data_IF_559475633389
#
_entry.id   IF_559475633389
#
_cell.length_a   1.000
_cell.length_b   1.000
_cell.length_c   1.000
_cell.angle_alpha   90.00
_cell.angle_beta   90.00
_cell.angle_gamma   90.00
#
_symmetry.space_group_name_H-M   'P 1'
#
loop_
_entity.id
_entity.type
_entity.pdbx_description
1 polymer ?
#
# COMPACT_ATOMS: atom_id res chain seq x y z
N UNK A 1 2.53 0.53 32.48
CA UNK A 1 1.33 0.45 32.57
C UNK A 1 1.17 -1.01 33.19
N UNK A 2 -0.34 -0.97 33.95
CA UNK A 2 -0.78 -2.10 34.03
C UNK A 2 -1.81 -3.43 32.73
N UNK A 3 -1.59 -4.23 32.96
CA UNK A 3 -2.44 -5.12 32.01
C UNK A 3 -4.05 -4.10 31.79
N UNK A 4 -4.82 -3.92 32.72
CA UNK A 4 -5.93 -3.22 32.63
C UNK A 4 -5.61 -1.81 32.10
N UNK A 5 -4.65 -1.02 32.52
CA UNK A 5 -4.40 0.24 31.86
C UNK A 5 -4.03 0.14 30.38
N UNK A 6 -3.58 -0.99 30.12
CA UNK A 6 -3.51 -1.18 28.25
C UNK A 6 -4.38 -0.92 27.71
N UNK A 7 -5.47 -2.15 28.48
CA UNK A 7 -6.37 -2.71 27.36
C UNK A 7 -7.57 -1.17 27.59
N UNK A 8 -7.53 -0.51 28.84
CA UNK A 8 -8.22 0.98 28.87
C UNK A 8 -7.36 2.00 27.52
N UNK A 9 -6.45 2.21 27.49
CA UNK A 9 -5.57 2.38 26.38
C UNK A 9 -5.89 2.17 24.63
N UNK A 10 -6.09 1.07 24.38
CA UNK A 10 -6.18 0.50 23.40
C UNK A 10 -7.58 0.32 22.76
N UNK A 11 -8.74 0.98 24.14
CA UNK A 11 -10.26 1.03 23.49
C UNK A 11 -10.62 2.39 23.64
N UNK A 12 -9.88 3.46 24.06
CA UNK A 12 -9.99 4.48 23.53
C UNK A 12 -8.76 5.23 22.40
N UNK A 13 -8.04 4.52 21.91
CA UNK A 13 -7.41 4.11 20.87
C UNK A 13 -8.34 4.29 19.39
N UNK A 14 -9.05 2.81 20.13
CA UNK A 14 -10.24 2.03 18.64
C UNK A 14 -11.04 3.25 18.41
N UNK A 15 -11.54 3.73 19.70
CA UNK A 15 -12.67 4.77 19.05
C UNK A 15 -12.12 5.79 18.05
N UNK A 16 -10.96 6.30 18.37
CA UNK A 16 -10.44 7.01 17.82
C UNK A 16 -10.57 6.59 16.61
N UNK A 17 -10.19 5.51 16.29
CA UNK A 17 -9.77 4.88 14.87
C UNK A 17 -11.09 4.86 14.05
N UNK A 18 -11.94 4.07 15.21
CA UNK A 18 -13.47 4.23 14.51
C UNK A 18 -13.84 5.13 14.15
N UNK A 19 -13.68 6.47 14.87
CA UNK A 19 -14.62 7.48 14.60
C UNK A 19 -13.77 8.14 13.16
N UNK A 20 -12.72 7.95 12.97
CA UNK A 20 -11.50 8.42 12.12
C UNK A 20 -11.95 7.35 10.37
N UNK A 21 -12.17 6.63 10.98
CA UNK A 21 -12.83 5.54 9.60
C UNK A 21 -13.83 6.17 8.98
N UNK A 22 -14.94 6.30 9.98
CA UNK A 22 -16.14 7.37 9.34
C UNK A 22 -16.36 8.67 8.73
N UNK A 23 -15.62 9.45 8.97
CA UNK A 23 -14.73 10.63 8.95
C UNK A 23 -13.86 11.18 7.50
N UNK A 24 -13.32 9.31 7.36
CA UNK A 24 -12.18 10.00 6.00
C UNK A 24 -11.14 10.70 6.76
N UNK A 25 -11.02 10.67 8.24
CA UNK A 25 -9.74 11.22 8.71
C UNK A 25 -8.27 10.23 8.97
N UNK A 26 -7.23 10.38 9.80
CA UNK A 26 -6.01 10.24 9.52
C UNK A 26 -6.32 8.62 9.80
N UNK A 27 -5.27 8.13 9.19
CA UNK A 27 -4.85 6.28 9.12
C UNK A 27 -4.63 5.98 10.63
N UNK A 28 -4.90 4.64 10.97
CA UNK A 28 -4.49 3.94 12.06
C UNK A 28 -3.58 4.29 13.34
N UNK A 29 -2.27 4.35 12.01
CA UNK A 29 -0.73 4.16 12.84
C UNK A 29 -0.60 5.80 13.19
N UNK A 30 -1.19 7.22 12.87
CA UNK A 30 -1.33 8.28 12.42
C UNK A 30 -1.66 8.79 14.02
N UNK A 31 -3.02 7.82 14.27
CA UNK A 31 -3.61 8.03 15.53
C UNK A 31 -2.80 7.41 16.29
N UNK A 32 -2.54 6.42 16.55
CA UNK A 32 -1.57 5.77 17.92
C UNK A 32 -0.52 7.12 17.63
N UNK A 33 0.51 7.19 16.75
CA UNK A 33 1.70 7.82 17.08
C UNK A 33 1.35 9.28 17.87
N UNK A 34 0.35 9.99 17.47
CA UNK A 34 0.01 10.80 18.17
C UNK A 34 -0.77 10.75 19.55
N UNK A 35 -1.23 9.76 19.81
CA UNK A 35 -1.58 9.51 21.41
C UNK A 35 -0.50 9.47 22.14
N UNK A 36 0.70 8.62 21.89
CA UNK A 36 1.51 8.44 22.91
C UNK A 36 2.90 9.57 22.78
N UNK A 37 2.20 11.09 22.32
CA UNK A 37 2.93 12.04 22.33
C UNK A 37 2.89 13.10 23.21
N UNK A 38 1.73 13.28 23.99
CA UNK A 38 0.94 13.25 24.96
C UNK A 38 0.65 12.76 26.49
N UNK A 39 1.52 11.05 25.94
CA UNK A 39 1.66 10.15 26.99
C UNK A 39 3.14 9.94 27.26
N UNK A 40 3.73 11.18 27.88
CA UNK A 40 4.85 10.15 28.04
C UNK A 40 5.34 9.68 29.07
N UNK A 41 4.68 9.34 30.15
CA UNK A 41 4.72 8.25 31.02
C UNK A 41 5.02 6.74 30.52
N UNK A 42 3.75 6.57 29.27
CA UNK A 42 3.97 5.09 28.60
C UNK A 42 5.86 4.95 28.15
N UNK A 43 6.02 3.96 28.66
CA UNK A 43 7.55 3.61 28.28
C UNK A 43 7.22 3.02 26.98
N UNK A 44 8.45 2.54 26.37
CA UNK A 44 8.51 1.53 24.97
C UNK A 44 7.53 0.16 24.84
N UNK A 45 8.07 -0.48 26.00
CA UNK A 45 7.44 -1.65 25.85
C UNK A 45 5.54 -1.67 26.21
N UNK A 46 5.28 -0.25 26.98
CA UNK A 46 3.89 -0.53 26.73
C UNK A 46 2.92 0.13 25.76
N UNK A 47 3.68 1.43 25.10
CA UNK A 47 3.28 1.30 23.95
C UNK A 47 3.51 0.06 22.22
N UNK A 48 4.35 -0.60 22.37
CA UNK A 48 4.07 -1.95 21.49
C UNK A 48 3.15 -2.36 21.98
N UNK A 49 2.98 -3.07 23.26
CA UNK A 49 1.77 -3.57 23.83
C UNK A 49 0.63 -3.00 23.69
N UNK A 50 0.15 -1.61 23.83
CA UNK A 50 -0.79 -0.99 23.39
C UNK A 50 -1.78 -0.91 21.77
N UNK A 51 -0.12 -0.79 21.14
CA UNK A 51 -0.03 -1.04 19.76
C UNK A 51 -0.85 -2.39 19.50
N UNK A 52 0.29 -3.50 19.74
CA UNK A 52 -0.53 -4.53 19.73
C UNK A 52 -2.27 -4.99 19.57
N UNK A 53 -2.42 -4.44 21.14
CA UNK A 53 -3.93 -5.13 21.23
C UNK A 53 -5.38 -4.17 19.74
N UNK A 54 -4.41 -2.57 19.68
CA UNK A 54 -5.08 -2.05 18.73
C UNK A 54 -5.26 -2.78 17.49
N UNK A 55 -4.21 -3.05 16.75
CA UNK A 55 -4.30 -3.80 15.49
C UNK A 55 -4.82 -5.17 15.51
N UNK A 56 -4.34 -5.81 17.05
CA UNK A 56 -4.98 -7.04 16.58
C UNK A 56 -6.75 -7.20 16.52
N UNK A 57 -7.14 -6.19 17.26
CA UNK A 57 -8.76 -6.17 17.53
C UNK A 57 -9.03 -5.60 15.95
N UNK A 58 -8.26 -4.62 15.49
CA UNK A 58 -8.57 -4.13 13.74
C UNK A 58 -8.68 -5.32 12.99
N UNK A 59 -7.32 -6.36 13.01
CA UNK A 59 -7.28 -7.35 12.36
C UNK A 59 -8.55 -8.54 12.00
N UNK A 60 -9.27 -8.43 13.55
CA UNK A 60 -9.63 -9.36 13.67
C UNK A 60 -11.47 -8.90 13.17
N UNK A 61 -11.88 -7.88 13.07
CA UNK A 61 -13.11 -7.43 13.01
C UNK A 61 -12.92 -6.59 11.09
N UNK A 62 -13.79 -7.29 9.96
CA UNK A 62 -13.61 -6.73 8.92
C UNK A 62 -14.84 -5.70 8.76
N UNK A 63 -16.18 -5.63 9.59
CA UNK A 63 -16.44 -4.97 10.02
C UNK A 63 -16.46 -3.69 10.87
N UNK A 64 -16.89 -2.40 10.41
CA UNK A 64 -16.84 -1.50 11.37
C UNK A 64 -17.43 -1.33 12.68
N UNK A 65 -16.66 -1.31 14.08
CA UNK A 65 -17.48 -1.66 15.44
C UNK A 65 -18.28 -0.74 15.66
N UNK A 66 -18.99 -1.33 16.69
CA UNK A 66 -19.57 0.19 17.49
C UNK A 66 -19.23 1.02 18.02
N UNK A 67 -17.97 0.60 18.96
CA UNK A 67 -17.11 0.82 19.55
C UNK A 67 -15.96 0.24 20.10
N UNK A 68 -14.90 1.10 20.79
CA UNK A 68 -13.38 0.25 20.50
C UNK A 68 -13.42 -0.68 22.27
N UNK A 69 -14.22 -0.35 22.72
CA UNK A 69 -14.52 -1.57 24.65
C UNK A 69 -15.33 -2.56 23.01
N UNK A 70 -16.33 -2.55 22.27
CA UNK A 70 -17.13 -3.63 21.33
C UNK A 70 -16.08 -4.38 20.87
N UNK A 71 -15.22 -4.01 20.01
CA UNK A 71 -13.63 -4.43 19.90
C UNK A 71 -13.03 -5.19 20.41
N UNK A 72 -12.93 -4.60 21.76
CA UNK A 72 -11.88 -5.35 22.35
C UNK A 72 -12.39 -6.24 23.25
N UNK A 73 -14.03 -6.29 23.48
CA UNK A 73 -14.83 -7.14 24.32
C UNK A 73 -14.93 -8.39 22.80
N UNK A 74 -14.93 -8.19 21.72
CA UNK A 74 -14.80 -8.80 20.56
C UNK A 74 -13.31 -10.08 20.55
N UNK A 75 -12.05 -9.07 20.86
CA UNK A 75 -11.00 -9.60 20.63
C UNK A 75 -10.62 -10.52 21.94
N UNK A 76 -11.32 -10.28 23.39
CA UNK A 76 -11.40 -10.91 24.80
C UNK A 76 -11.66 -12.61 24.03
N UNK A 77 -12.54 -12.63 23.36
CA UNK A 77 -12.97 -14.15 22.59
C UNK A 77 -11.88 -14.72 22.74
N UNK A 78 -10.90 -14.21 22.23
CA UNK A 78 -9.50 -15.10 21.47
C UNK A 78 -8.69 -15.20 22.77
N UNK A 79 -8.64 -13.75 23.86
CA UNK A 79 -7.96 -14.36 24.72
C UNK A 79 -8.10 -13.98 26.14
N UNK A 80 -8.01 -14.92 27.10
CA UNK A 80 -8.89 -14.59 28.28
C UNK A 80 -7.91 -13.68 29.20
N UNK A 81 -6.97 -13.07 28.96
CA UNK A 81 -6.23 -11.89 29.62
C UNK A 81 -6.46 -11.02 29.36
N UNK A 82 -7.49 -10.38 28.22
CA UNK A 82 -7.74 -9.02 27.99
C UNK A 82 -9.39 -9.42 28.62
N UNK A 83 -10.02 -10.00 28.64
CA UNK A 83 -11.06 -10.42 29.60
C UNK A 83 -10.86 -10.14 30.76
N UNK A 84 -9.81 -10.42 31.27
CA UNK A 84 -9.60 -10.70 32.84
C UNK A 84 -9.21 -9.07 33.40
N UNK A 85 -8.63 -8.44 32.09
CA UNK A 85 -8.27 -6.63 32.16
C UNK A 85 -9.44 -5.87 32.48
N UNK A 86 -10.72 -6.40 32.55
CA UNK A 86 -11.79 -5.35 32.68
C UNK A 86 -12.15 -5.40 34.17
N UNK A 87 -11.36 -4.59 34.85
CA UNK A 87 -11.30 -4.71 36.22
C UNK A 87 -12.20 -3.29 37.26
N UNK A 88 -12.30 -2.38 36.28
CA UNK A 88 -12.79 -1.22 36.78
C UNK A 88 -11.72 0.01 36.91
N UNK A 89 -12.39 1.27 37.17
CA UNK A 89 -11.37 2.27 37.49
C UNK A 89 -10.93 2.04 38.97
N UNK A 90 -9.30 2.68 38.44
CA UNK A 90 -8.97 4.48 37.86
C UNK A 90 -8.26 4.01 36.63
N UNK A 91 -7.77 2.60 36.25
CA UNK A 91 -6.96 2.27 35.29
C UNK A 91 -6.83 1.18 34.79
N UNK A 92 -8.28 0.82 34.84
CA UNK A 92 -8.90 -0.10 33.81
C UNK A 92 -10.41 -0.05 33.21
N UNK A 93 -10.88 -0.89 32.28
CA UNK A 93 -11.96 -0.45 31.83
C UNK A 93 -13.06 -1.36 32.60
N UNK A 94 -14.31 -0.46 32.84
CA UNK A 94 -15.44 -1.12 33.59
C UNK A 94 -15.44 -2.64 33.27
N UNK A 95 -16.07 -3.20 34.59
CA UNK A 95 -16.36 -4.32 34.20
C UNK A 95 -16.87 -5.09 33.14
N UNK A 96 -17.31 -5.74 33.15
CA UNK A 96 -18.17 -6.69 31.78
C UNK A 96 -19.07 -6.47 32.20
N UNK A 97 -20.66 -6.53 31.25
CA UNK A 97 -22.18 -6.23 31.93
C UNK A 97 -22.76 -7.92 31.19
N UNK A 98 -23.51 -8.23 31.86
CA UNK A 98 -24.18 -9.55 30.94
C UNK A 98 -24.63 -9.06 29.68
N UNK A 99 -24.75 -9.38 27.97
CA UNK A 99 -25.74 -9.85 27.20
C UNK A 99 -24.65 -8.07 26.62
N UNK A 100 -23.53 -7.41 26.93
CA UNK A 100 -22.97 -6.36 26.36
C UNK A 100 -22.27 -6.76 25.19
N UNK A 101 -22.15 -5.98 24.02
CA UNK A 101 -22.32 -6.23 22.66
C UNK A 101 -20.90 -6.58 22.12
N UNK A 102 -20.37 -7.58 21.37
CA UNK A 102 -19.36 -7.94 21.24
C UNK A 102 -18.92 -8.12 19.32
N UNK A 103 -18.03 -7.28 19.03
CA UNK A 103 -17.89 -7.29 17.59
C UNK A 103 -17.52 -8.42 17.17
N UNK A 104 -17.91 -9.24 16.70
CA UNK A 104 -17.76 -10.60 15.64
C UNK A 104 -16.29 -10.50 14.73
N UNK A 105 -15.91 -11.87 14.83
CA UNK A 105 -14.40 -11.99 13.78
C UNK A 105 -15.12 -11.93 12.38
N UNK A 106 -14.28 -11.45 11.51
CA UNK A 106 -14.41 -11.86 10.34
C UNK A 106 -13.25 -10.64 9.61
N UNK A 107 -12.93 -11.83 8.25
CA UNK A 107 -11.84 -11.47 7.80
C UNK A 107 -11.91 -10.55 6.62
N UNK A 108 -13.14 -10.47 5.51
CA UNK A 108 -13.58 -9.87 4.19
C UNK A 108 -14.99 -8.89 4.69
N UNK A 109 -15.24 -8.22 4.99
CA UNK A 109 -16.51 -7.46 4.63
C UNK A 109 -17.33 -7.87 3.66
N UNK A 110 -18.88 -8.35 4.11
CA UNK A 110 -19.59 -8.87 3.17
C UNK A 110 -19.46 -8.64 1.92
N UNK A 111 -19.96 -7.27 1.84
CA UNK A 111 -20.45 -6.65 0.25
C UNK A 111 -19.16 -6.76 -0.55
N UNK A 112 -17.77 -6.91 -0.45
CA UNK A 112 -16.86 -6.73 -1.04
C UNK A 112 -16.44 -8.08 -1.25
N UNK A 113 -16.58 -9.40 -0.73
CA UNK A 113 -16.43 -10.99 -1.54
C UNK A 113 -17.14 -10.73 -2.81
N UNK A 114 -18.69 -9.92 -3.40
CA UNK A 114 -18.49 -10.40 -4.89
C UNK A 114 -17.62 -9.55 -5.43
N UNK A 115 -17.14 -8.11 -5.10
CA UNK A 115 -15.77 -7.59 -5.97
C UNK A 115 -14.60 -7.86 -6.01
N UNK A 116 -14.50 -9.07 -5.29
CA UNK A 116 -12.79 -9.60 -5.53
C UNK A 116 -12.75 -10.20 -6.39
N UNK A 117 -11.56 -10.37 -6.74
CA UNK A 117 -10.98 -11.01 -8.10
C UNK A 117 -11.80 -12.29 -8.15
N UNK A 118 -12.09 -12.85 -8.78
CA UNK A 118 -12.05 -14.68 -8.64
C UNK A 118 -10.86 -15.50 -8.36
N UNK A 119 -9.89 -14.87 -8.33
CA UNK A 119 -8.52 -15.59 -8.10
C UNK A 119 -8.41 -15.28 -6.27
N UNK A 120 -9.11 -14.75 -5.88
CA UNK A 120 -9.13 -14.43 -4.48
C UNK A 120 -9.89 -15.15 -3.35
N UNK A 121 -9.26 -16.59 -3.78
CA UNK A 121 -10.38 -17.88 -2.62
C UNK A 121 -10.49 -17.38 -1.49
N UNK A 122 -11.74 -17.99 -0.77
CA UNK A 122 -11.49 -17.91 0.77
C UNK A 122 -10.28 -18.15 1.25
N UNK A 123 -9.21 -19.07 1.39
CA UNK A 123 -8.37 -19.63 1.35
C UNK A 123 -7.58 -18.65 1.60
N UNK A 124 -7.25 -17.54 0.59
CA UNK A 124 -6.15 -16.67 0.69
C UNK A 124 -6.89 -15.40 1.81
N UNK A 125 -7.85 -15.33 2.37
CA UNK A 125 -8.55 -14.18 2.80
C UNK A 125 -7.61 -14.02 4.21
N UNK A 126 -7.04 -15.15 4.93
CA UNK A 126 -6.14 -14.76 6.17
C UNK A 126 -4.98 -14.25 5.93
N UNK A 127 -4.46 -14.57 4.93
CA UNK A 127 -3.18 -14.24 4.62
C UNK A 127 -3.37 -12.10 4.09
N UNK A 128 -4.65 -11.97 3.85
CA UNK A 128 -5.16 -10.26 3.52
C UNK A 128 -4.63 -9.44 4.86
N UNK A 129 -5.11 -10.12 5.87
CA UNK A 129 -4.72 -9.73 7.16
C UNK A 129 -3.98 -9.63 8.02
N UNK A 130 -3.17 -10.93 7.82
CA UNK A 130 -1.91 -10.85 8.67
C UNK A 130 -0.71 -10.13 8.50
N UNK A 131 -0.01 -9.32 10.03
CA UNK A 131 1.16 -8.82 9.66
C UNK A 131 2.05 -8.81 8.24
N UNK A 132 1.88 -7.66 7.27
CA UNK A 132 3.16 -7.92 6.61
C UNK A 132 4.82 -7.83 6.66
N UNK A 133 5.32 -8.77 5.87
CA UNK A 133 6.92 -8.72 6.00
C UNK A 133 7.74 -7.49 6.03
N UNK A 134 8.69 -7.13 5.98
CA UNK A 134 9.22 -6.01 6.06
C UNK A 134 10.07 -6.02 5.04
N UNK A 135 9.91 -5.74 4.02
CA UNK A 135 10.69 -5.84 2.52
C UNK A 135 11.07 -4.27 2.21
N UNK A 136 12.51 -4.63 1.86
CA UNK A 136 13.24 -2.92 1.20
C UNK A 136 13.44 -3.64 0.10
N UNK A 137 13.77 -2.33 -0.95
CA UNK A 137 14.30 -2.35 -2.17
C UNK A 137 15.76 -1.52 -2.15
N UNK A 138 16.83 -2.30 -2.76
CA UNK A 138 18.41 -1.69 -2.98
C UNK A 138 17.98 -1.00 -4.18
N UNK A 139 19.37 -0.11 -4.01
CA UNK A 139 19.45 1.04 -5.27
C UNK A 139 20.00 0.38 -5.79
N UNK A 140 20.01 -0.41 -6.88
CA UNK A 140 20.56 -0.89 -8.05
C UNK A 140 22.24 -0.34 -8.63
N UNK A 141 21.47 1.43 -8.77
CA UNK A 141 22.22 2.14 -9.30
C UNK A 141 23.26 2.15 -8.35
N UNK A 142 23.51 1.88 -6.86
CA UNK A 142 24.42 1.96 -6.04
C UNK A 142 25.52 1.39 -5.52
N UNK A 143 24.08 0.20 -4.93
CA UNK A 143 24.73 -0.79 -4.54
C UNK A 143 24.24 -2.22 -5.00
N UNK A 144 24.61 -3.76 -4.47
CA UNK A 144 24.60 -4.41 -4.41
C UNK A 144 22.91 -5.41 -3.53
N UNK A 145 22.51 -6.41 -3.52
CA UNK A 145 21.53 -6.63 -3.16
C UNK A 145 23.03 -7.97 -1.76
N UNK A 146 24.43 -8.50 -2.14
CA UNK A 146 24.57 -9.20 -1.56
C UNK A 146 25.48 -8.12 -0.22
N UNK A 147 25.94 -6.95 -1.14
CA UNK A 147 26.48 -5.71 0.12
C UNK A 147 25.56 -5.54 0.94
N UNK A 148 23.81 -5.47 0.86
CA UNK A 148 22.90 -5.25 1.64
C UNK A 148 22.86 -6.30 2.66
N UNK A 149 22.78 -7.86 1.97
CA UNK A 149 22.59 -8.71 3.01
C UNK A 149 23.67 -8.74 4.26
N UNK A 150 24.68 -8.44 3.82
CA UNK A 150 26.01 -8.28 4.74
C UNK A 150 25.87 -6.93 5.78
N UNK A 151 24.79 -5.99 5.19
CA UNK A 151 24.66 -4.66 6.00
C UNK A 151 23.41 -5.17 6.93
N UNK A 152 22.46 -5.93 6.79
CA UNK A 152 20.96 -6.29 7.60
C UNK A 152 21.55 -7.85 7.96
N UNK A 153 21.84 -8.12 9.12
CA UNK A 153 22.04 -9.41 9.94
C UNK A 153 20.33 -9.92 9.64
N UNK A 154 20.46 -11.21 8.73
CA UNK A 154 19.10 -11.60 8.70
C UNK A 154 18.06 -11.20 7.71
N UNK A 155 18.45 -10.98 6.70
CA UNK A 155 18.51 -10.45 5.38
C UNK A 155 17.85 -11.31 4.81
N UNK A 156 16.98 -11.86 3.91
CA UNK A 156 17.07 -13.06 3.15
C UNK A 156 16.34 -12.37 1.70
N UNK A 157 16.67 -12.99 0.36
CA UNK A 157 16.52 -12.60 -0.69
C UNK A 157 14.98 -12.73 -0.65
N UNK A 158 14.20 -11.76 -1.19
CA UNK A 158 13.00 -11.94 -2.00
C UNK A 158 13.04 -12.72 -2.95
N UNK A 159 11.61 -13.41 -3.15
CA UNK A 159 11.48 -14.67 -4.09
C UNK A 159 11.35 -13.94 -5.83
N UNK A 160 10.65 -13.08 -5.83
CA UNK A 160 10.19 -12.26 -7.55
C UNK A 160 10.89 -11.56 -7.67
N UNK A 161 11.56 -10.36 -6.97
CA UNK A 161 12.14 -9.30 -7.29
C UNK A 161 14.15 -9.09 -7.07
N UNK A 162 14.49 -8.88 -8.18
CA UNK A 162 15.43 -8.82 -8.18
C UNK A 162 16.34 -7.73 -7.41
N UNK A 163 15.57 -6.96 -6.90
CA UNK A 163 16.24 -6.01 -5.83
C UNK A 163 15.89 -5.97 -4.62
N UNK A 164 14.99 -6.79 -4.00
CA UNK A 164 14.26 -7.00 -2.75
C UNK A 164 14.93 -7.44 -1.66
N UNK A 165 15.20 -7.41 -0.13
CA UNK A 165 15.33 -8.30 0.33
C UNK A 165 14.63 -7.68 1.40
N UNK A 166 13.85 -9.17 2.66
CA UNK A 166 12.98 -9.35 3.60
C UNK A 166 13.56 -9.59 4.85
N UNK A 167 13.27 -8.62 5.30
CA UNK A 167 14.26 -8.17 6.82
C UNK A 167 13.63 -8.63 8.24
N UNK A 168 14.13 -8.92 9.13
CA UNK A 168 13.31 -9.16 10.23
C UNK A 168 12.52 -7.91 10.97
N UNK A 169 11.25 -8.56 11.38
CA UNK A 169 9.73 -7.81 11.59
C UNK A 169 10.51 -6.39 12.34
N UNK A 170 11.62 -6.29 13.63
CA UNK A 170 12.02 -5.52 14.03
C UNK A 170 13.41 -4.65 14.15
N UNK A 171 13.40 -5.05 12.57
CA UNK A 171 14.56 -4.10 11.76
C UNK A 171 14.62 -2.56 12.06
N UNK A 172 15.22 -1.33 12.54
CA UNK A 172 15.24 -0.25 12.10
C UNK A 172 15.99 0.41 11.01
N UNK A 173 15.16 -0.23 9.71
CA UNK A 173 15.76 0.42 8.62
C UNK A 173 15.92 2.39 8.24
N UNK A 174 14.94 2.95 8.79
CA UNK A 174 15.22 4.28 9.06
C UNK A 174 16.42 4.92 10.02
N UNK A 175 16.85 4.15 10.81
CA UNK A 175 18.07 4.46 11.72
C UNK A 175 19.06 3.93 10.96
N UNK A 176 19.43 3.33 10.11
CA UNK A 176 20.74 2.48 8.82
C UNK A 176 21.25 3.70 8.56
N UNK A 177 22.57 3.08 7.96
CA UNK A 177 23.44 4.32 7.58
C UNK A 177 22.99 3.92 6.05
N UNK A 178 22.75 2.71 5.60
CA UNK A 178 21.97 1.98 4.09
C UNK A 178 20.99 2.90 3.79
N UNK A 179 20.07 3.61 4.59
CA UNK A 179 18.96 4.24 4.18
C UNK A 179 18.87 5.78 4.48
N UNK A 180 19.89 6.08 5.30
CA UNK A 180 20.92 7.57 5.03
C UNK A 180 21.15 7.84 4.11
N UNK A 181 22.03 6.70 3.66
CA UNK A 181 22.69 7.48 2.11
C UNK A 181 22.51 6.39 1.38
N UNK A 182 20.78 6.29 1.41
CA UNK A 182 20.15 6.25 0.38
C UNK A 182 20.27 4.96 -1.19
N UNK A 183 20.93 3.94 -0.23
CA UNK A 183 21.52 1.99 -0.77
C UNK A 183 20.46 1.57 -0.40
N UNK A 184 19.49 1.97 0.12
CA UNK A 184 17.89 0.91 0.50
C UNK A 184 16.93 1.91 0.39
N UNK A 185 15.32 1.03 0.19
CA UNK A 185 14.30 1.89 0.27
C UNK A 185 13.52 0.61 0.84
N UNK A 186 12.13 1.39 2.21
CA UNK A 186 11.47 0.57 2.66
C UNK A 186 10.60 1.10 1.89
N UNK A 187 9.89 -1.14 0.79
CA UNK A 187 9.35 -1.38 -0.12
C UNK A 187 9.03 -2.31 -0.12
N UNK A 188 7.99 -2.41 -0.54
CA UNK A 188 7.02 -4.20 -0.39
C UNK A 188 7.38 -4.80 -1.69
N UNK A 189 7.87 -5.84 -2.00
CA UNK A 189 8.38 -6.54 -3.15
C UNK A 189 7.22 -6.52 -4.27
N UNK A 190 6.20 -6.69 -4.11
CA UNK A 190 4.64 -6.22 -4.75
C UNK A 190 5.13 -5.10 -5.36
N UNK A 191 5.20 -4.18 -4.96
CA UNK A 191 5.22 -2.64 -5.37
C UNK A 191 6.65 -2.31 -6.24
N UNK A 192 7.71 -3.30 -5.85
CA UNK A 192 9.12 -3.53 -7.10
C UNK A 192 8.74 -3.98 -8.03
N UNK A 193 7.58 -5.05 -8.23
CA UNK A 193 7.39 -6.12 -9.43
C UNK A 193 6.53 -4.88 -10.20
N UNK A 194 6.03 -3.76 -9.85
CA UNK A 194 5.22 -2.53 -10.95
C UNK A 194 6.37 -1.75 -11.46
N UNK A 195 7.22 -1.80 -11.16
CA UNK A 195 8.28 -0.56 -11.75
C UNK A 195 9.33 -2.02 -12.43
N UNK A 196 9.04 -3.30 -12.45
CA UNK A 196 9.94 -4.61 -12.67
C UNK A 196 9.11 -4.19 -13.77
N UNK A 197 7.44 -4.27 -13.49
CA UNK A 197 6.64 -4.42 -14.73
C UNK A 197 6.65 -3.57 -16.06
N UNK A 198 7.40 -2.03 -16.06
CA UNK A 198 7.68 -1.19 -17.01
C UNK A 198 8.79 -1.20 -18.35
N UNK A 199 9.50 -2.57 -17.36
CA UNK A 199 10.74 -2.64 -18.57
C UNK A 199 11.84 -1.78 -18.81
N UNK A 200 11.84 -0.69 -17.80
CA UNK A 200 12.49 0.34 -18.16
C UNK A 200 13.90 0.30 -18.55
N UNK A 201 14.39 1.25 -19.43
CA UNK A 201 16.03 1.03 -20.12
C UNK A 201 16.81 2.05 -20.38
N UNK A 202 17.88 2.25 -19.87
CA UNK A 202 18.60 3.46 -20.00
C UNK A 202 17.89 4.33 -21.24
N UNK A 203 18.15 5.61 -20.95
CA UNK A 203 17.79 6.74 -22.49
C UNK A 203 16.74 6.30 -22.68
N UNK A 204 15.64 5.95 -22.50
CA UNK A 204 13.94 5.93 -21.96
C UNK A 204 13.63 6.87 -21.23
N UNK A 205 12.17 7.78 -22.18
CA UNK A 205 11.30 8.66 -21.30
C UNK A 205 9.99 8.26 -20.57
N UNK A 206 10.24 8.14 -19.25
CA UNK A 206 9.40 7.32 -18.35
C UNK A 206 8.25 8.84 -17.75
N UNK A 207 7.01 8.87 -17.60
CA UNK A 207 6.02 9.43 -17.08
C UNK A 207 5.62 8.79 -15.97
N UNK A 208 5.75 9.10 -14.42
CA UNK A 208 5.03 8.73 -13.67
C UNK A 208 3.94 9.38 -13.39
N UNK A 209 3.05 9.15 -13.48
CA UNK A 209 1.30 9.71 -13.53
C UNK A 209 0.71 10.21 -12.32
N UNK A 210 1.23 8.93 -11.35
CA UNK A 210 0.53 9.18 -10.10
C UNK A 210 1.94 8.60 -8.96
N UNK A 211 2.95 9.42 -9.34
CA UNK A 211 4.12 9.35 -8.36
C UNK A 211 4.11 9.40 -7.07
N UNK A 212 2.84 9.83 -5.93
CA UNK A 212 2.99 10.18 -4.85
C UNK A 212 4.14 10.91 -4.02
N UNK A 213 4.73 9.85 -3.29
CA UNK A 213 5.87 10.26 -2.67
C UNK A 213 7.17 9.57 -3.59
N UNK A 214 6.84 8.99 -4.62
CA UNK A 214 8.36 8.51 -5.60
C UNK A 214 8.67 7.70 -5.29
N UNK A 215 7.92 5.93 -4.66
CA UNK A 215 8.37 5.24 -4.75
C UNK A 215 9.05 4.07 -5.75
N UNK A 216 7.96 4.23 -6.57
CA UNK A 216 8.57 3.47 -7.92
C UNK A 216 9.06 4.50 -9.19
N UNK A 217 9.39 5.55 -9.13
CA UNK A 217 9.84 6.88 -9.74
C UNK A 217 11.58 6.28 -9.38
N UNK A 218 11.64 6.35 -8.06
CA UNK A 218 12.88 5.83 -7.34
C UNK A 218 13.41 4.53 -7.80
N UNK A 219 12.39 3.43 -7.70
CA UNK A 219 12.48 2.03 -8.24
C UNK A 219 13.30 2.51 -9.72
N UNK A 220 12.31 3.14 -11.04
CA UNK A 220 12.63 2.69 -12.05
C UNK A 220 14.20 3.61 -12.91
N UNK A 221 14.34 4.83 -11.90
CA UNK A 221 15.96 5.30 -11.74
C UNK A 221 17.08 4.32 -11.73
N UNK A 222 16.58 3.87 -10.39
CA UNK A 222 17.78 2.51 -10.14
C UNK A 222 18.11 1.78 -10.58
N UNK A 223 17.08 1.17 -11.54
CA UNK A 223 17.02 -0.39 -12.34
C UNK A 223 17.52 0.83 -13.80
N UNK A 224 17.33 1.45 -14.28
CA UNK A 224 17.79 2.35 -15.27
C UNK A 224 19.27 2.83 -15.19
N UNK A 225 19.81 2.57 -13.80
CA UNK A 225 21.30 3.47 -13.16
C UNK A 225 21.30 4.74 -14.00
N UNK A 226 20.17 5.47 -13.26
CA UNK A 226 20.02 7.08 -13.59
C UNK A 226 20.08 7.40 -15.06
N UNK A 227 20.11 6.22 -16.15
CA UNK A 227 20.55 6.53 -17.32
C UNK A 227 18.40 6.93 -17.89
N UNK A 228 17.33 6.98 -16.90
CA UNK A 228 16.62 7.29 -18.06
C UNK A 228 16.06 8.71 -17.47
N UNK A 229 15.02 9.41 -18.34
CA UNK A 229 14.34 10.93 -18.46
C UNK A 229 12.83 10.39 -17.06
N UNK A 230 12.92 10.61 -16.27
CA UNK A 230 11.83 10.09 -15.36
C UNK A 230 11.32 12.17 -15.13
N UNK A 231 10.06 11.76 -15.57
CA UNK A 231 9.22 12.63 -15.18
C UNK A 231 7.93 12.33 -14.17
N UNK A 232 8.07 12.22 -12.63
CA UNK A 232 6.68 12.17 -11.95
C UNK A 232 5.74 12.90 -11.25
N UNK A 233 5.07 12.86 -11.94
CA UNK A 233 3.40 13.78 -11.48
C UNK A 233 2.79 13.64 -10.71
N UNK A 234 1.86 14.19 -10.24
CA UNK A 234 0.85 13.84 -8.95
C UNK A 234 0.03 15.14 -8.66
N UNK A 235 -1.36 15.21 -8.47
CA UNK A 235 -1.84 16.10 -8.18
C UNK A 235 -1.97 16.41 -6.60
N UNK A 236 -1.28 15.52 -5.49
CA UNK A 236 -1.60 15.62 -4.33
C UNK A 236 0.08 16.37 -4.17
N UNK A 237 0.10 17.50 -3.67
CA UNK A 237 1.41 19.13 -3.05
C UNK A 237 2.26 18.13 -2.23
N UNK A 238 1.26 17.76 -0.98
CA UNK A 238 1.92 17.02 0.45
C UNK A 238 2.99 15.85 -0.29
N UNK A 239 2.34 14.82 -0.46
CA UNK A 239 2.79 13.84 -1.26
C UNK A 239 4.23 13.99 -2.07
N UNK A 240 4.13 14.64 -2.99
CA UNK A 240 4.75 14.88 -4.07
C UNK A 240 6.25 15.24 -3.99
N UNK A 241 6.19 16.54 -2.60
CA UNK A 241 7.15 17.30 -2.60
C UNK A 241 8.19 17.00 -1.31
N UNK A 242 7.88 15.50 -1.22
CA UNK A 242 8.73 14.34 -0.40
C UNK A 242 9.84 13.89 -1.51
N UNK A 243 9.27 13.64 -2.86
CA UNK A 243 10.04 12.93 -3.58
C UNK A 243 11.79 13.57 -3.91
N UNK A 244 11.38 14.99 -4.08
CA UNK A 244 13.17 15.68 -4.41
C UNK A 244 14.29 15.55 -3.09
N UNK A 245 13.92 15.87 -2.02
CA UNK A 245 14.58 15.18 -0.54
C UNK A 245 15.31 13.59 -0.82
N UNK A 246 13.91 12.37 -1.11
CA UNK A 246 14.22 11.23 -1.47
C UNK A 246 15.12 11.02 -2.54
N UNK A 247 14.71 11.63 -3.58
CA UNK A 247 15.66 11.43 -4.78
C UNK A 247 17.33 11.85 -4.91
N UNK A 248 17.46 12.93 -3.95
CA UNK A 248 18.67 13.74 -4.05
C UNK A 248 19.41 12.48 -2.72
N UNK A 249 18.63 11.69 -1.61
CA UNK A 249 19.11 10.97 -0.94
C UNK A 249 19.63 9.56 -1.53
N UNK A 250 19.01 9.15 -2.72
CA UNK A 250 19.42 8.25 -3.11
C UNK A 250 19.50 8.27 -4.73
N UNK A 251 20.25 9.60 -4.43
CA UNK A 251 21.20 10.38 -5.83
C UNK A 251 20.70 9.93 -7.06
N UNK A 252 19.27 10.09 -7.50
CA UNK A 252 18.78 10.27 -8.40
C UNK A 252 18.24 11.26 -9.13
N UNK A 253 18.41 11.42 -11.06
CA UNK A 253 17.70 12.61 -11.11
C UNK A 253 16.55 12.73 -11.92
N UNK A 254 15.21 13.36 -10.80
CA UNK A 254 13.77 12.86 -10.91
C UNK A 254 12.99 14.05 -11.61
N UNK A 255 12.51 14.56 -12.11
CA UNK A 255 11.90 16.07 -12.37
C UNK A 255 10.31 15.32 -12.10
N UNK A 256 10.03 16.54 -11.22
CA UNK A 256 8.60 16.48 -10.46
C UNK A 256 7.52 17.54 -11.14
N UNK A 257 6.24 17.16 -10.82
CA UNK A 257 5.74 17.65 -11.77
C UNK A 257 3.90 17.56 -11.12
N UNK A 258 3.47 18.72 -10.48
CA UNK A 258 2.47 19.43 -10.18
C UNK A 258 0.91 19.60 -10.90
N UNK A 259 -0.01 18.58 -10.76
CA UNK A 259 -1.12 18.42 -11.48
C UNK A 259 -1.68 19.01 -10.77
N UNK A 260 -2.88 19.54 -11.72
CA UNK A 260 -3.53 20.93 -11.24
C UNK A 260 -5.04 20.08 -11.61
N UNK A 261 -6.08 19.43 -10.83
CA UNK A 261 -7.51 19.00 -11.06
C UNK A 261 -8.42 19.93 -11.13
N UNK A 262 -9.10 20.08 -11.84
CA UNK A 262 -9.00 18.96 -12.92
C UNK A 262 -8.58 19.42 -14.62
N UNK A 263 -7.27 20.29 -14.39
CA UNK A 263 -6.93 20.78 -15.58
C UNK A 263 -5.72 19.96 -15.90
N UNK A 264 -4.94 19.07 -15.33
CA UNK A 264 -4.55 17.80 -15.72
C UNK A 264 -3.80 17.96 -17.38
N UNK A 265 -4.70 17.50 -18.32
CA UNK A 265 -4.86 17.40 -19.33
C UNK A 265 -4.22 18.83 -19.77
N UNK A 266 -3.92 20.18 -19.50
CA UNK A 266 -3.54 21.24 -20.04
C UNK A 266 -1.75 21.18 -19.92
N UNK A 267 -1.75 20.69 -18.34
CA UNK A 267 -0.36 20.90 -17.54
C UNK A 267 0.70 19.24 -18.71
N UNK A 268 -0.35 18.66 -19.76
CA UNK A 268 0.61 17.39 -20.04
C UNK A 268 0.56 17.37 -21.29
N UNK A 269 0.34 18.89 -21.78
CA UNK A 269 0.05 18.96 -23.26
C UNK A 269 1.62 18.83 -24.68
N UNK A 270 2.64 19.35 -23.52
CA UNK A 270 3.79 19.09 -23.88
C UNK A 270 4.76 17.89 -24.22
N UNK A 271 3.37 17.01 -23.60
CA UNK A 271 4.02 15.60 -23.11
C UNK A 271 3.50 14.31 -23.95
N UNK A 272 2.79 15.00 -24.85
CA UNK A 272 2.20 13.70 -26.09
C UNK A 272 3.09 13.39 -26.70
N UNK A 273 2.83 12.37 -27.31
CA UNK A 273 3.92 10.94 -27.92
C UNK A 273 5.21 11.12 -27.49
N UNK A 274 5.46 11.44 -26.29
CA UNK A 274 6.88 11.32 -25.45
C UNK A 274 7.22 10.68 -25.22
N UNK A 275 6.83 9.99 -24.16
CA UNK A 275 7.34 8.83 -23.37
C UNK A 275 7.39 7.43 -24.00
N UNK A 276 8.65 6.73 -23.62
CA UNK A 276 8.71 5.50 -24.27
C UNK A 276 7.72 4.42 -23.28
N UNK A 277 7.27 5.13 -21.99
CA UNK A 277 6.87 4.80 -20.90
C UNK A 277 6.00 5.47 -19.89
N UNK A 278 4.75 5.22 -20.10
CA UNK A 278 3.77 6.14 -19.15
C UNK A 278 3.40 4.99 -17.84
N UNK A 279 3.98 5.37 -16.45
CA UNK A 279 3.49 4.25 -15.41
C UNK A 279 2.27 5.05 -14.43
N UNK A 280 0.71 4.35 -14.29
CA UNK A 280 0.01 4.98 -13.72
C UNK A 280 -0.74 3.99 -12.47
N UNK A 281 0.08 4.39 -11.63
CA UNK A 281 -0.08 3.92 -10.11
C UNK A 281 -1.26 4.49 -9.31
N UNK A 282 -2.09 3.88 -10.52
CA UNK A 282 -3.47 5.00 -10.06
C UNK A 282 -4.03 4.51 -8.56
N UNK A 283 -4.94 6.12 -8.06
CA UNK A 283 -5.44 5.68 -6.58
C UNK A 283 -6.38 4.63 -6.41
N UNK A 284 -6.46 4.25 -5.48
CA UNK A 284 -7.66 3.08 -5.24
C UNK A 284 -7.70 2.60 -3.87
N UNK A 285 -8.78 1.53 -3.91
CA UNK A 285 -9.19 0.96 -2.74
C UNK A 285 -8.13 1.08 -1.43
N UNK A 286 -6.88 0.20 -2.05
CA UNK A 286 -5.92 -0.23 -1.27
C UNK A 286 -6.28 -1.47 -0.77
N UNK A 287 -7.09 -2.77 -1.48
CA UNK A 287 -7.63 -4.03 -0.91
C UNK A 287 -6.52 -4.44 -1.06
N UNK A 288 -5.45 -4.70 -1.57
CA UNK A 288 -4.44 -5.33 -1.52
C UNK A 288 -3.10 -4.83 -0.45
N UNK A 289 -3.91 -3.84 0.45
CA UNK A 289 -2.82 -3.83 1.53
C UNK A 289 -3.10 -3.41 2.61
N UNK A 290 -4.49 -4.07 2.78
CA UNK A 290 -5.26 -4.55 4.22
C UNK A 290 -4.36 -5.22 5.36
N UNK A 291 -3.08 -6.24 5.04
CA UNK A 291 -2.08 -6.49 5.85
C UNK A 291 -1.05 -5.18 6.60
N UNK A 292 -1.24 -4.11 5.90
CA UNK A 292 -0.20 -3.13 6.71
C UNK A 292 -1.02 -2.19 6.91
N UNK A 293 -2.16 -1.47 6.29
CA UNK A 293 -3.67 -0.78 6.83
C UNK A 293 -4.85 -1.63 7.03
N UNK A 294 -4.61 -2.03 7.70
CA UNK A 294 -5.90 -3.47 8.19
C UNK A 294 -7.50 -2.29 8.28
N UNK A 295 -7.36 -1.30 8.84
CA UNK A 295 -8.79 -0.34 9.27
C UNK A 295 -9.36 -0.01 7.40
N UNK A 296 -8.07 -0.05 6.96
CA UNK A 296 -8.65 0.28 5.05
C UNK A 296 -10.08 -0.31 4.93
N UNK A 297 -10.04 -1.60 5.71
CA UNK A 297 -11.87 -2.30 5.22
C UNK A 297 -12.74 -1.25 5.99
N UNK A 298 -12.30 -0.99 6.68
CA UNK A 298 -13.64 0.17 7.50
C UNK A 298 -13.94 1.49 7.19
N UNK A 299 -12.87 1.59 5.95
CA UNK A 299 -12.93 3.41 5.15
C UNK A 299 -13.78 2.92 4.10
N UNK A 300 -13.18 1.61 3.08
CA UNK A 300 -14.42 0.86 2.55
C UNK A 300 -15.76 1.18 2.03
N UNK A 301 -16.36 2.00 1.29
CA UNK A 301 -17.47 1.80 0.87
C UNK A 301 -18.23 2.04 -0.47
N UNK A 302 -19.50 1.27 -0.80
CA UNK A 302 -19.91 1.37 -2.28
C UNK A 302 -19.39 2.51 -3.28
N UNK A 303 -19.56 3.96 -2.21
CA UNK A 303 -19.73 5.38 -3.09
C UNK A 303 -18.13 5.72 -3.37
N UNK A 304 -17.23 5.30 -2.07
CA UNK A 304 -15.73 5.57 -2.66
C UNK A 304 -15.14 4.55 -3.31
N UNK A 305 -15.46 3.23 -3.53
CA UNK A 305 -15.19 2.57 -4.68
C UNK A 305 -15.59 2.94 -6.33
N UNK A 306 -16.98 3.25 -6.33
CA UNK A 306 -17.19 3.91 -7.14
C UNK A 306 -16.43 5.10 -7.92
N UNK A 307 -16.20 6.26 -7.10
CA UNK A 307 -15.11 7.29 -7.30
C UNK A 307 -14.07 7.29 -7.39
N UNK A 308 -13.49 5.86 -7.21
CA UNK A 308 -12.14 5.48 -7.26
C UNK A 308 -11.79 4.74 -8.58
N UNK A 309 -12.63 4.21 -8.38
CA UNK A 309 -12.95 3.49 -10.59
C UNK A 309 -13.14 4.52 -11.35
N UNK A 310 -14.18 5.15 -11.23
CA UNK A 310 -14.09 6.82 -11.94
C UNK A 310 -12.59 7.26 -12.17
N UNK A 311 -12.33 7.24 -11.01
CA UNK A 311 -10.68 8.59 -11.29
C UNK A 311 -10.00 7.29 -12.08
N UNK A 312 -9.82 6.10 -11.95
CA UNK A 312 -8.74 5.26 -12.40
C UNK A 312 -8.84 5.02 -13.95
N UNK A 313 -10.42 5.02 -14.52
CA UNK A 313 -10.50 5.53 -16.11
C UNK A 313 -10.35 6.64 -16.52
N UNK A 314 -10.25 8.28 -15.80
CA UNK A 314 -9.93 9.26 -16.44
C UNK A 314 -9.11 9.54 -16.38
N UNK A 315 -7.77 8.52 -15.73
CA UNK A 315 -6.16 8.80 -15.23
C UNK A 315 -5.42 8.11 -16.22
N UNK A 316 -6.20 6.59 -16.65
CA UNK A 316 -5.63 6.32 -17.84
C UNK A 316 -5.77 6.60 -19.04
N UNK A 317 -7.05 7.76 -19.46
CA UNK A 317 -7.53 8.40 -20.62
C UNK A 317 -6.38 9.92 -20.64
N UNK A 318 -6.31 10.08 -19.38
CA UNK A 318 -5.09 10.64 -19.67
C UNK A 318 -3.90 10.23 -19.93
N UNK A 319 -3.30 9.41 -19.31
CA UNK A 319 -2.51 8.87 -19.73
C UNK A 319 -2.07 8.09 -21.23
N UNK A 320 -3.03 7.83 -21.94
CA UNK A 320 -2.60 6.98 -23.18
C UNK A 320 -2.32 8.40 -24.30
N UNK A 321 -2.75 9.54 -24.65
CA UNK A 321 -2.12 10.58 -25.35
C UNK A 321 -0.48 10.66 -25.03
N UNK A 322 0.32 10.14 -24.06
CA UNK A 322 1.50 10.57 -23.58
C UNK A 322 2.21 9.57 -24.33
N UNK A 323 1.49 8.38 -24.58
CA UNK A 323 2.24 7.52 -25.18
C UNK A 323 3.09 7.50 -26.30
N UNK A 324 4.55 7.05 -26.73
CA UNK A 324 4.72 7.50 -28.17
C UNK A 324 4.55 6.06 -28.62
N UNK A 325 3.81 6.31 -30.03
CA UNK A 325 3.76 5.04 -31.31
C UNK A 325 5.15 3.80 -30.61
N UNK A 326 4.61 2.46 -30.22
CA UNK A 326 5.64 1.47 -30.14
C UNK A 326 6.20 1.72 -28.43
N UNK A 327 5.29 3.08 -27.58
CA UNK A 327 5.68 2.90 -26.28
C UNK A 327 4.56 2.08 -25.39
N UNK A 328 4.89 2.13 -23.87
CA UNK A 328 3.50 1.11 -23.30
C UNK A 328 3.22 2.03 -22.04
N UNK A 329 1.60 1.56 -21.74
CA UNK A 329 1.53 2.21 -20.73
C UNK A 329 1.34 0.61 -19.86
N UNK A 330 1.84 1.05 -18.40
CA UNK A 330 1.59 0.32 -17.67
C UNK A 330 0.70 1.10 -16.45
N UNK A 331 -0.44 -0.05 -15.98
CA UNK A 331 -1.63 0.16 -15.05
C UNK A 331 -1.29 -0.87 -14.20
N UNK A 332 -1.05 -0.15 -13.01
CA UNK A 332 -1.14 -0.79 -11.46
C UNK A 332 -2.04 -0.29 -10.25
N UNK A 333 -2.40 -1.11 -9.67
CA UNK A 333 -3.20 -0.70 -8.19
C UNK A 333 -3.03 -1.57 -7.34
N UNK A 334 -2.96 -1.52 -6.06
CA UNK A 334 -2.87 -1.87 -5.09
C UNK A 334 -4.41 -2.46 -4.72
N UNK A 335 -4.86 -3.22 -5.74
CA UNK A 335 -6.24 -3.69 -5.19
C UNK A 335 -6.63 -5.05 -5.46
N UNK A 336 -7.64 -5.32 -4.57
CA UNK A 336 -7.66 -7.04 -5.19
C UNK A 336 -9.10 -7.26 -5.90
N UNK A 337 -9.51 -6.07 -6.05
CA UNK A 337 -11.22 -5.59 -6.25
C UNK A 337 -11.08 -5.81 -8.37
N UNK A 338 -11.82 -6.45 -8.85
CA UNK A 338 -12.25 -7.00 -10.19
C UNK A 338 -12.30 -5.53 -11.25
N UNK A 339 -13.07 -4.75 -10.42
CA UNK A 339 -13.41 -3.25 -11.01
C UNK A 339 -12.55 -2.21 -10.73
N UNK A 340 -11.34 -2.55 -9.81
CA UNK A 340 -9.93 -1.94 -10.20
C UNK A 340 -8.95 -2.67 -11.37
N UNK A 341 -9.48 -3.44 -11.01
CA UNK A 341 -7.87 -4.26 -12.03
C UNK A 341 -8.87 -4.54 -13.78
N UNK A 342 -8.81 -6.01 -13.62
CA UNK A 342 -9.48 -6.04 -15.11
C UNK A 342 -10.66 -5.71 -15.75
N UNK A 343 -11.47 -4.75 -14.85
CA UNK A 343 -12.37 -4.49 -15.45
C UNK A 343 -11.64 -3.05 -15.85
N UNK A 344 -10.87 -2.21 -15.59
CA UNK A 344 -10.46 -0.94 -15.61
C UNK A 344 -9.95 -1.42 -17.24
N UNK A 345 -8.96 -2.15 -17.65
CA UNK A 345 -8.36 -2.56 -18.21
C UNK A 345 -8.98 -3.21 -19.97
N UNK A 346 -10.31 -3.82 -19.43
CA UNK A 346 -10.99 -4.22 -20.67
C UNK A 346 -12.09 -3.09 -20.84
N UNK A 347 -12.08 -2.23 -20.19
CA UNK A 347 -13.09 -0.60 -20.35
C UNK A 347 -12.09 0.60 -20.91
N UNK A 348 -10.82 0.20 -21.00
CA UNK A 348 -9.86 1.03 -21.71
C UNK A 348 -9.89 0.63 -23.31
N UNK A 349 -9.49 -0.74 -23.43
CA UNK A 349 -9.16 -1.33 -24.61
C UNK A 349 -10.37 -1.07 -25.55
N UNK A 350 -11.78 -0.87 -24.85
CA UNK A 350 -13.23 -0.98 -25.71
C UNK A 350 -13.06 0.34 -26.10
N UNK A 351 -12.42 1.48 -25.67
CA UNK A 351 -12.18 3.03 -25.48
C UNK A 351 -11.50 3.14 -26.78
N UNK A 352 -10.22 3.07 -26.60
CA UNK A 352 -8.95 2.94 -27.11
C UNK A 352 -8.14 2.08 -28.55
N UNK A 353 -8.48 2.30 -29.49
CA UNK A 353 -8.36 1.19 -30.41
C UNK A 353 -6.30 1.77 -30.91
N UNK A 354 -6.08 0.64 -31.38
CA UNK A 354 -4.20 0.76 -31.37
C UNK A 354 -3.71 0.34 -30.45
N UNK A 355 -3.99 -0.76 -29.37
CA UNK A 355 -3.43 -0.85 -28.10
C UNK A 355 -3.30 -2.44 -27.96
N UNK A 356 -2.62 -3.22 -27.69
CA UNK A 356 -2.61 -4.88 -27.70
C UNK A 356 -2.43 -4.55 -26.49
N UNK A 357 -2.36 -5.86 -25.60
CA UNK A 357 -1.68 -6.30 -24.29
C UNK A 357 -0.45 -7.12 -24.34
N UNK A 358 0.52 -7.10 -23.62
CA UNK A 358 1.63 -7.40 -23.30
C UNK A 358 1.68 -8.03 -22.29
N UNK A 359 1.95 -9.09 -22.05
CA UNK A 359 2.06 -9.91 -20.46
C UNK A 359 3.48 -9.41 -20.24
N UNK A 360 3.08 -8.60 -18.72
CA UNK A 360 4.54 -7.40 -18.19
C UNK A 360 5.11 -8.89 -17.29
N UNK A 361 4.61 -10.11 -17.51
CA UNK A 361 6.02 -10.82 -16.63
C UNK A 361 6.15 -12.44 -17.02
N UNK A 362 6.68 -13.01 -16.61
CA UNK A 362 6.68 -14.19 -16.79
C UNK A 362 6.60 -15.45 -15.51
N UNK A 363 5.80 -16.04 -15.46
CA UNK A 363 5.95 -16.87 -14.25
C UNK A 363 5.34 -16.35 -12.71
N UNK A 364 4.92 -15.15 -12.43
CA UNK A 364 4.93 -14.13 -11.37
C UNK A 364 3.36 -13.52 -11.63
N UNK A 365 2.40 -13.53 -10.70
CA UNK A 365 1.41 -13.89 -10.38
C UNK A 365 0.66 -14.49 -11.16
N UNK A 366 -0.98 -14.53 -11.09
CA UNK A 366 -1.88 -15.08 -11.83
C UNK A 366 -2.54 -14.30 -12.82
N UNK A 367 -2.65 -14.67 -14.22
CA UNK A 367 -3.35 -14.55 -15.09
C UNK A 367 -4.66 -13.93 -14.45
N UNK A 368 -5.22 -12.69 -14.80
CA UNK A 368 -6.64 -11.92 -14.37
C UNK A 368 -7.16 -10.90 -15.25
N UNK A 369 -7.98 -11.52 -16.64
CA UNK A 369 -8.27 -10.58 -17.46
C UNK A 369 -6.66 -9.73 -18.80
N UNK A 370 -6.53 -8.82 -19.06
CA UNK A 370 -5.60 -8.49 -19.57
C UNK A 370 -4.51 -8.19 -18.83
N UNK A 371 -4.17 -9.07 -17.06
CA UNK A 371 -3.06 -8.44 -16.23
C UNK A 371 -2.78 -9.35 -15.46
N UNK A 372 -1.88 -9.19 -14.66
CA UNK A 372 -1.40 -10.31 -13.79
C UNK A 372 -2.28 -9.51 -12.70
N UNK A 373 -2.54 -10.25 -11.36
CA UNK A 373 -3.17 -10.14 -10.03
C UNK A 373 -1.79 -11.26 -9.04
N UNK A 374 -1.18 -10.45 -8.28
CA UNK A 374 -0.50 -10.50 -7.28
C UNK A 374 -1.07 -10.43 -6.13
N UNK A 375 -1.16 -11.63 -4.87
CA UNK A 375 -2.15 -11.55 -3.74
C UNK A 375 -0.92 -12.39 -2.37
N UNK A 376 -1.12 -11.56 -1.35
CA UNK A 376 -0.22 -12.32 0.10
C UNK A 376 -0.71 -13.36 0.06
N UNK A 377 -1.31 -14.13 -0.11
CA UNK A 377 -1.96 -15.50 -0.26
C UNK A 377 -1.26 -16.11 -1.22
N UNK A 378 -0.85 -16.06 -2.28
CA UNK A 378 0.13 -17.02 -3.31
C UNK A 378 1.33 -16.63 -3.85
N UNK A 379 1.86 -14.94 -3.67
CA UNK A 379 2.83 -14.17 -4.12
C UNK A 379 3.54 -13.92 -3.19
N UNK A 380 2.96 -13.83 -1.48
CA UNK A 380 3.84 -12.85 -0.36
C UNK A 380 4.10 -11.81 -0.39
N UNK A 381 3.42 -11.11 -1.40
CA UNK A 381 3.47 -9.70 -1.71
C UNK A 381 2.66 -9.14 -1.09
N UNK A 382 2.01 -7.68 -1.09
CA UNK A 382 0.90 -7.24 -0.95
C UNK A 382 0.35 -7.13 -2.31
N UNK A 383 -1.07 -7.28 -2.48
CA UNK A 383 -2.12 -7.21 -3.52
C UNK A 383 -1.80 -6.26 -4.38
N UNK A 384 -1.68 -6.63 -5.59
CA UNK A 384 -1.52 -5.67 -6.69
C UNK A 384 -2.19 -6.28 -7.98
N UNK A 385 -2.70 -5.88 -8.98
CA UNK A 385 -3.28 -5.69 -10.11
C UNK A 385 -2.20 -5.14 -10.79
N UNK A 386 -1.64 -5.78 -12.58
CA UNK A 386 -0.57 -4.84 -13.00
C UNK A 386 -1.25 -5.24 -14.53
N UNK A 387 -1.17 -4.58 -15.38
CA UNK A 387 -1.17 -4.83 -17.04
C UNK A 387 -0.28 -3.77 -17.51
N UNK A 388 0.29 -4.24 -18.72
CA UNK A 388 1.16 -3.43 -19.83
C UNK A 388 0.48 -3.63 -21.13
N UNK A 389 0.33 -2.32 -21.45
CA UNK A 389 -0.57 -2.12 -22.77
C UNK A 389 0.34 -1.13 -23.98
N UNK A 390 0.54 -1.84 -25.16
CA UNK A 390 1.75 -1.27 -26.17
C UNK A 390 1.06 -0.84 -27.08
N UNK A 391 1.03 0.60 -27.39
CA UNK A 391 0.45 1.35 -28.26
C UNK A 391 1.55 1.13 -29.65
N UNK A 392 0.06 0.86 -30.64
CA UNK A 392 0.71 1.01 -32.55
C UNK A 392 1.25 2.20 -32.80
#
# INVERSE_FOLDING_TARGET
>A
MTPSARVQAAIELLDEVVASARDDGPPADAIVAAYFKTRRYAGSKDRRAVRELVFRAIRRSAEIPDSGRSAMLGLSADDREILDSFTGPPHGPEPVVKGEKRTKASLIPQWIETELSPLVTPDEWPALVQRAPLDIRVNTARTTRDAMIEAFPGAELTPLSPWGLRLPADTRVDQSLAFAEGLVEVQDEGSQLIALACAAKPGMRIIDLCAGAGGKALALAGATGNGAEIIACDTNRQRLSKLPQRADRAGATITTRLLDAPREAEALVALRESADIVLVDAPCSGSGTWRRSPEGRWRLTRDRLARVSALQMRVLDLAAPLVKPGGALVYAVCSLLGREGMDQVASFLGRHSGWSVQDPFVDIGRLDGAGRLLTPGHDMTDGFFVARLVRS
#
